data_IF_970351057508
#
_entry.id   IF_970351057508
#
_cell.length_a   1.000
_cell.length_b   1.000
_cell.length_c   1.000
_cell.angle_alpha   90.00
_cell.angle_beta   90.00
_cell.angle_gamma   90.00
#
_symmetry.space_group_name_H-M   'P 1'
#
loop_
_entity.id
_entity.type
_entity.pdbx_description
1 polymer ?
#
# COMPACT_ATOMS: atom_id res chain seq x y z
N UNK A 1 11.05 6.76 -28.63
CA UNK A 1 11.69 8.13 -28.30
C UNK A 1 12.82 8.41 -27.34
N UNK A 2 13.75 8.62 -27.21
CA UNK A 2 14.78 8.45 -26.23
C UNK A 2 14.50 9.87 -25.99
N UNK A 3 15.00 9.74 -24.50
CA UNK A 3 14.29 11.14 -23.89
C UNK A 3 15.63 12.32 -24.01
N UNK A 4 15.42 13.74 -23.32
CA UNK A 4 16.21 14.29 -23.82
C UNK A 4 17.62 14.18 -22.76
N UNK A 5 16.94 13.78 -21.65
CA UNK A 5 17.73 13.76 -20.56
C UNK A 5 17.99 12.02 -20.15
N UNK A 6 18.94 11.45 -19.90
CA UNK A 6 19.09 9.92 -20.12
C UNK A 6 18.55 10.03 -18.56
N UNK A 7 18.28 8.91 -18.07
CA UNK A 7 18.49 8.25 -16.67
C UNK A 7 19.23 8.06 -16.06
N UNK A 8 19.94 9.10 -14.70
CA UNK A 8 20.94 8.97 -14.47
C UNK A 8 20.29 8.03 -13.31
N UNK A 9 21.33 6.74 -12.98
CA UNK A 9 21.55 5.98 -11.83
C UNK A 9 22.47 6.37 -11.07
N UNK A 10 22.36 6.55 -9.80
CA UNK A 10 22.96 7.62 -8.71
C UNK A 10 23.19 6.51 -7.26
N UNK A 11 23.85 6.65 -7.04
CA UNK A 11 23.96 5.80 -6.16
C UNK A 11 23.39 6.77 -4.39
N UNK A 12 23.37 6.88 -3.52
CA UNK A 12 22.37 6.92 -2.07
C UNK A 12 24.06 7.09 -1.42
N UNK A 13 23.98 8.31 -1.30
CA UNK A 13 25.45 8.09 0.12
C UNK A 13 25.18 8.03 1.76
N UNK A 14 24.14 7.87 1.62
CA UNK A 14 23.67 6.92 2.98
C UNK A 14 23.56 5.28 2.99
N UNK A 15 23.37 5.07 1.56
CA UNK A 15 23.44 3.29 1.39
C UNK A 15 24.49 2.92 1.85
N UNK A 16 26.17 3.73 1.69
CA UNK A 16 27.38 3.19 1.81
C UNK A 16 27.64 2.66 3.03
N UNK A 17 28.13 1.34 3.02
CA UNK A 17 28.47 0.76 3.84
C UNK A 17 29.74 1.89 4.89
N UNK A 18 30.34 2.41 4.52
CA UNK A 18 31.08 3.32 6.06
C UNK A 18 30.32 4.67 6.18
N UNK A 19 29.22 4.58 5.30
CA UNK A 19 28.31 6.08 6.60
C UNK A 19 27.82 6.05 7.80
N UNK A 20 27.68 7.18 8.14
CA UNK A 20 27.76 7.00 9.82
C UNK A 20 26.66 6.24 10.37
N UNK A 21 26.25 5.36 11.26
CA UNK A 21 24.72 4.82 11.27
C UNK A 21 23.64 5.68 11.70
N UNK A 22 24.35 6.63 12.46
CA UNK A 22 23.43 8.03 13.44
C UNK A 22 22.93 8.69 12.32
N UNK A 23 24.24 9.36 11.39
CA UNK A 23 23.19 10.11 10.38
C UNK A 23 22.47 9.61 9.23
N UNK A 24 22.59 8.11 9.28
CA UNK A 24 21.54 7.45 8.57
C UNK A 24 20.55 6.93 8.68
N UNK A 25 20.05 7.42 10.47
CA UNK A 25 18.91 7.16 10.93
C UNK A 25 18.26 9.02 10.59
N UNK A 26 19.27 10.06 11.07
CA UNK A 26 18.69 11.36 10.58
C UNK A 26 18.21 11.23 8.95
N UNK A 27 19.14 11.01 7.83
CA UNK A 27 18.53 10.97 6.55
C UNK A 27 17.17 9.90 6.37
N UNK A 28 17.08 9.25 7.20
CA UNK A 28 16.16 8.15 6.93
C UNK A 28 14.47 8.76 8.01
N UNK A 29 14.83 9.18 8.89
CA UNK A 29 13.76 10.19 9.60
C UNK A 29 13.51 11.51 9.08
N UNK A 30 14.46 12.06 8.39
CA UNK A 30 14.31 13.65 7.25
C UNK A 30 13.16 13.02 5.97
N UNK A 31 13.50 11.69 5.38
CA UNK A 31 12.54 11.39 4.55
C UNK A 31 11.00 11.33 4.99
N UNK A 32 11.17 10.58 5.75
CA UNK A 32 9.67 10.13 6.51
C UNK A 32 8.86 11.04 6.74
N UNK A 33 9.60 12.71 7.61
CA UNK A 33 9.02 13.65 7.47
C UNK A 33 8.54 14.14 6.39
N UNK A 34 9.48 13.94 5.47
CA UNK A 34 9.32 14.03 4.40
C UNK A 34 7.53 14.27 3.76
N UNK A 35 7.13 12.49 3.65
CA UNK A 35 6.18 12.03 3.05
C UNK A 35 4.94 12.23 4.41
N UNK A 36 5.39 12.20 5.83
CA UNK A 36 4.07 12.22 6.56
C UNK A 36 3.37 13.74 6.85
N UNK A 37 4.53 14.76 6.57
CA UNK A 37 3.96 16.68 6.98
C UNK A 37 3.03 16.94 5.55
N UNK A 38 2.12 18.14 6.12
CA UNK A 38 1.45 18.58 4.67
C UNK A 38 2.04 19.96 4.96
N UNK A 39 2.45 20.41 4.08
CA UNK A 39 3.24 22.25 3.75
C UNK A 39 1.55 22.90 3.68
N UNK A 40 1.68 23.45 5.07
CA UNK A 40 0.46 24.87 4.80
C UNK A 40 0.44 25.17 3.50
N UNK A 41 -0.26 25.94 2.67
CA UNK A 41 -0.84 26.93 1.46
C UNK A 41 -0.26 25.45 0.04
N UNK A 42 0.94 25.06 0.44
CA UNK A 42 1.44 23.92 -0.66
C UNK A 42 0.65 22.58 -1.06
N UNK A 43 0.33 21.83 0.24
CA UNK A 43 -0.17 20.71 -0.02
C UNK A 43 -1.59 20.96 1.09
N UNK A 44 -2.82 19.98 -0.03
CA UNK A 44 -3.63 20.08 0.99
C UNK A 44 -3.49 18.29 1.92
N UNK A 45 -3.08 17.72 1.68
CA UNK A 45 -2.39 16.64 2.43
C UNK A 45 -1.02 16.05 1.94
N UNK A 46 -1.14 15.25 3.06
CA UNK A 46 0.70 14.43 2.94
C UNK A 46 0.55 13.83 1.96
N UNK A 47 2.05 13.61 1.04
CA UNK A 47 2.36 12.63 0.57
C UNK A 47 1.38 11.29 0.32
N UNK A 48 2.18 10.94 1.81
CA UNK A 48 1.58 9.25 2.49
C UNK A 48 -0.06 9.07 2.28
N UNK A 49 -0.78 10.71 2.70
CA UNK A 49 -2.34 10.55 2.03
C UNK A 49 -2.51 10.52 1.02
N UNK A 50 -1.72 11.13 0.11
CA UNK A 50 -2.27 11.40 -1.36
C UNK A 50 -2.08 9.83 -1.87
N UNK A 51 -0.67 9.36 -1.76
CA UNK A 51 -0.86 7.74 -2.18
C UNK A 51 -2.38 7.33 -1.93
N UNK A 52 -2.83 7.11 -0.25
CA UNK A 52 -3.58 6.69 0.08
C UNK A 52 -5.25 6.82 -0.81
N UNK A 53 -5.60 8.09 -1.17
CA UNK A 53 -6.46 9.00 -2.11
C UNK A 53 -6.53 7.78 -3.22
N UNK A 54 -5.23 7.71 -4.22
CA UNK A 54 -4.90 7.49 -5.07
C UNK A 54 -5.14 6.07 -5.37
N UNK A 55 -5.05 5.40 -4.06
CA UNK A 55 -4.99 3.83 -4.34
C UNK A 55 -6.69 3.62 -4.15
N UNK A 56 -7.17 4.29 -3.24
CA UNK A 56 -8.51 4.15 -3.28
C UNK A 56 -9.90 4.86 -4.07
N UNK A 57 -8.99 5.71 -5.11
CA UNK A 57 -9.56 6.03 -6.67
C UNK A 57 -9.50 4.94 -7.11
N UNK A 58 -8.42 4.97 -7.87
CA UNK A 58 -7.69 3.95 -8.63
C UNK A 58 -8.28 2.09 -8.67
N UNK A 59 -8.81 1.56 -7.53
CA UNK A 59 -9.07 0.70 -6.96
C UNK A 59 -10.39 0.49 -6.83
N UNK A 60 -10.87 1.47 -6.41
CA UNK A 60 -12.87 1.85 -5.90
C UNK A 60 -13.21 0.95 -5.70
N UNK A 61 -13.77 -0.11 -5.58
CA UNK A 61 -14.18 -0.89 -4.96
C UNK A 61 -13.85 -2.24 -4.86
N UNK A 62 -12.50 -2.45 -5.54
CA UNK A 62 -11.84 -3.31 -5.46
C UNK A 62 -10.71 -3.17 -4.39
N UNK A 63 -10.24 -2.05 -3.95
CA UNK A 63 -9.27 -1.19 -2.81
C UNK A 63 -9.10 -2.46 -1.89
N UNK A 64 -10.36 -2.94 -1.47
CA UNK A 64 -10.36 -3.68 -0.15
C UNK A 64 -10.20 -5.16 -0.29
N UNK A 65 -10.11 -5.78 -1.63
CA UNK A 65 -9.95 -6.99 -2.35
C UNK A 65 -8.26 -7.48 -2.53
N UNK A 66 -7.26 -6.59 -1.82
CA UNK A 66 -5.84 -6.78 -1.95
C UNK A 66 -5.09 -6.82 -0.68
N UNK A 67 -4.24 -7.44 -0.38
CA UNK A 67 -3.31 -7.55 0.59
C UNK A 67 -1.94 -6.91 -0.29
N UNK A 68 -1.70 -5.82 0.57
CA UNK A 68 -0.43 -4.68 -0.34
C UNK A 68 0.79 -5.07 0.20
N UNK A 69 1.97 -5.45 -0.30
CA UNK A 69 2.87 -5.82 0.32
C UNK A 69 4.13 -4.50 -0.75
N UNK A 70 4.67 -4.43 0.46
CA UNK A 70 5.85 -3.30 0.31
C UNK A 70 7.13 -4.49 -0.07
N UNK A 71 7.77 -4.42 -1.56
CA UNK A 71 9.11 -5.46 -1.56
C UNK A 71 10.03 -4.77 -1.25
N UNK A 72 10.28 -3.56 -1.03
CA UNK A 72 11.58 -2.82 -0.48
C UNK A 72 11.28 -1.56 0.27
N UNK A 73 10.89 -1.81 1.49
CA UNK A 73 10.42 -1.35 2.66
C UNK A 73 11.43 -0.44 2.80
N UNK A 74 12.68 -1.10 3.30
CA UNK A 74 13.73 -0.63 3.41
C UNK A 74 13.23 -0.49 5.44
N UNK A 75 13.75 0.91 6.11
CA UNK A 75 13.17 1.06 7.14
C UNK A 75 11.61 1.20 7.66
N UNK A 76 10.82 1.15 6.42
CA UNK A 76 9.24 1.16 6.18
C UNK A 76 8.53 2.51 5.65
N UNK A 77 9.44 3.12 6.06
CA UNK A 77 8.99 4.64 4.84
C UNK A 77 7.91 4.93 4.56
N UNK A 78 7.42 5.65 4.20
CA UNK A 78 5.64 5.81 3.78
C UNK A 78 4.67 5.23 4.25
N UNK A 79 4.81 3.52 4.15
CA UNK A 79 4.13 2.16 4.27
C UNK A 79 3.00 2.32 4.86
N UNK A 80 3.65 2.79 6.29
CA UNK A 80 3.15 2.79 7.41
C UNK A 80 1.75 3.35 7.75
N UNK A 81 2.08 4.83 7.20
CA UNK A 81 1.32 5.90 7.09
C UNK A 81 0.36 6.48 5.80
N UNK A 82 0.49 5.36 4.77
CA UNK A 82 -0.29 4.96 3.79
C UNK A 82 -1.28 4.23 3.87
N UNK A 83 -0.83 2.81 4.85
CA UNK A 83 -1.89 2.01 5.43
C UNK A 83 -2.80 3.14 6.35
N UNK A 84 -2.53 3.73 7.04
CA UNK A 84 -3.32 3.96 8.02
C UNK A 84 -4.35 5.35 7.74
N UNK A 85 -4.03 5.31 6.99
CA UNK A 85 -4.69 6.76 6.49
C UNK A 85 -5.97 6.14 5.22
N UNK A 86 -5.20 5.14 4.42
CA UNK A 86 -6.24 4.26 4.02
C UNK A 86 -7.10 3.57 4.31
N UNK A 87 -6.80 2.77 5.72
CA UNK A 87 -7.65 1.95 6.67
C UNK A 87 -8.55 3.08 7.30
N UNK A 88 -8.12 4.36 7.76
CA UNK A 88 -9.18 5.52 8.13
C UNK A 88 -10.09 5.59 6.96
N UNK A 89 -9.78 6.48 5.97
CA UNK A 89 -10.57 6.44 4.98
C UNK A 89 -11.61 5.34 4.80
N UNK A 90 -11.47 4.18 4.72
CA UNK A 90 -12.45 2.99 4.60
C UNK A 90 -13.02 2.47 5.92
N UNK A 91 -12.37 3.31 6.82
CA UNK A 91 -13.55 3.28 8.24
C UNK A 91 -14.71 4.29 8.05
N UNK A 92 -14.27 5.29 7.44
CA UNK A 92 -15.12 6.35 7.77
C UNK A 92 -16.45 6.15 7.09
N UNK A 93 -15.88 5.37 5.43
CA UNK A 93 -16.92 5.00 4.82
C UNK A 93 -18.32 4.08 5.00
N UNK A 94 -18.00 3.35 6.22
CA UNK A 94 -18.73 2.66 6.73
C UNK A 94 -20.11 3.86 7.91
N UNK A 95 -19.38 4.99 8.16
CA UNK A 95 -20.11 5.83 8.80
C UNK A 95 -21.23 6.45 8.21
N UNK A 96 -20.93 6.70 7.02
CA UNK A 96 -21.93 7.53 6.67
C UNK A 96 -23.52 7.28 6.38
N UNK A 97 -24.39 7.03 6.71
CA UNK A 97 -25.69 6.97 6.68
C UNK A 97 -26.15 6.68 5.10
N UNK A 98 -26.32 5.42 4.58
CA UNK A 98 -26.70 5.52 3.33
C UNK A 98 -28.19 6.64 2.99
N UNK A 99 -28.12 7.70 2.09
CA UNK A 99 -29.26 8.49 2.20
C UNK A 99 -30.57 7.40 2.18
N UNK A 100 -31.79 7.89 2.44
CA UNK A 100 -33.13 7.56 2.47
C UNK A 100 -32.85 7.04 0.90
N UNK A 101 -33.65 5.84 0.58
CA UNK A 101 -34.14 5.74 -1.04
C UNK A 101 -35.39 7.26 -1.21
N UNK A 102 -34.83 7.42 -2.23
CA UNK A 102 -36.05 8.50 -2.34
C UNK A 102 -37.31 7.89 -2.95
N UNK A 103 -38.34 9.19 -2.42
CA UNK A 103 -39.74 8.88 -2.43
C UNK A 103 -40.23 8.15 -3.40
N UNK A 104 -39.40 8.29 -4.50
CA UNK A 104 -39.82 8.03 -5.97
C UNK A 104 -39.60 6.41 -6.15
N UNK A 105 -38.92 6.09 -5.65
CA UNK A 105 -38.44 4.51 -5.61
C UNK A 105 -39.18 3.97 -4.75
N UNK A 106 -39.86 4.32 -3.82
CA UNK A 106 -41.02 3.44 -2.90
C UNK A 106 -42.18 3.11 -3.62
N UNK A 107 -42.39 4.51 -5.02
CA UNK A 107 -44.02 4.37 -5.91
C UNK A 107 -43.73 2.87 -6.21
N UNK A 108 -42.45 2.81 -7.56
CA UNK A 108 -43.08 1.94 -8.12
C UNK A 108 -42.55 0.75 -8.07
N UNK A 109 -42.94 0.03 -6.94
CA UNK A 109 -42.90 -1.60 -6.81
C UNK A 109 -44.34 -1.84 -6.10
N UNK A 110 -44.71 -2.78 -7.42
CA UNK A 110 -45.89 -3.63 -7.66
C UNK A 110 -46.12 -4.30 -6.52
N UNK A 111 -47.05 -4.19 -5.77
CA UNK A 111 -47.47 -5.08 -4.08
C UNK A 111 -47.73 -6.58 -4.29
N UNK A 112 -47.54 -7.25 -5.24
CA UNK A 112 -47.64 -9.09 -5.60
C UNK A 112 -46.49 -9.60 -5.50
N UNK A 113 -45.60 -9.29 -5.25
CA UNK A 113 -44.30 -10.09 -4.86
C UNK A 113 -43.70 -10.21 -2.96
N UNK A 114 -43.30 -11.46 -2.97
CA UNK A 114 -42.99 -11.35 -1.39
C UNK A 114 -41.31 -10.99 -1.73
N UNK A 115 -41.44 -10.18 -0.25
CA UNK A 115 -40.46 -9.38 -0.22
C UNK A 115 -38.88 -10.42 -0.73
N UNK A 116 -37.86 -10.15 -1.06
CA UNK A 116 -36.59 -11.00 -1.21
C UNK A 116 -35.69 -10.61 0.32
N UNK A 117 -35.78 -11.72 0.80
CA UNK A 117 -35.63 -11.65 2.34
C UNK A 117 -34.23 -10.77 2.49
N UNK A 118 -33.74 -9.50 3.19
CA UNK A 118 -32.65 -8.86 3.33
C UNK A 118 -31.50 -9.76 3.63
N UNK A 119 -30.79 -9.40 2.35
CA UNK A 119 -29.44 -10.47 2.37
C UNK A 119 -28.42 -9.61 3.88
N UNK A 120 -28.40 -10.71 4.90
CA UNK A 120 -27.75 -11.38 5.95
C UNK A 120 -26.21 -9.65 5.25
N UNK A 121 -26.36 -8.95 5.83
CA UNK A 121 -25.18 -7.91 5.77
C UNK A 121 -24.36 -8.15 7.08
N UNK A 122 -23.55 -9.29 6.38
CA UNK A 122 -22.26 -10.09 7.21
C UNK A 122 -21.56 -8.29 7.52
N UNK A 123 -20.77 -8.14 8.21
CA UNK A 123 -20.13 -6.84 8.16
C UNK A 123 -18.74 -6.92 7.26
N UNK A 124 -19.09 -6.59 5.87
CA UNK A 124 -17.89 -6.53 5.16
C UNK A 124 -16.67 -5.81 6.09
N UNK A 125 -15.68 -6.69 6.50
CA UNK A 125 -14.04 -5.91 7.19
C UNK A 125 -13.34 -5.64 6.06
N UNK A 126 -13.66 -4.28 5.47
CA UNK A 126 -13.02 -3.67 4.47
C UNK A 126 -11.87 -3.30 5.03
N UNK A 127 -11.31 -3.18 5.93
CA UNK A 127 -9.55 -2.83 6.46
C UNK A 127 -9.01 -3.84 5.40
N UNK A 128 -7.83 -2.89 4.78
CA UNK A 128 -6.79 -3.52 4.25
C UNK A 128 -5.72 -4.06 4.87
N UNK A 129 -5.41 -4.84 4.47
CA UNK A 129 -3.67 -4.99 5.13
C UNK A 129 -2.60 -4.97 4.50
N UNK A 130 -1.36 -4.64 5.15
CA UNK A 130 -0.35 -3.82 4.97
C UNK A 130 0.77 -5.00 5.22
N UNK A 131 1.59 -5.53 4.14
CA UNK A 131 3.05 -6.59 4.93
C UNK A 131 4.22 -5.11 4.44
N UNK A 132 5.29 -5.40 5.24
CA UNK A 132 6.71 -4.77 4.68
C UNK A 132 7.52 -6.02 4.45
N UNK A 133 8.54 -5.98 3.29
CA UNK A 133 9.72 -6.81 2.96
C UNK A 133 10.75 -6.40 2.29
N UNK A 134 11.78 -6.69 2.21
CA UNK A 134 12.92 -6.22 1.63
C UNK A 134 13.93 -7.05 1.57
N UNK A 135 15.01 -7.02 0.81
CA UNK A 135 16.04 -7.74 0.63
C UNK A 135 17.10 -7.29 2.07
N UNK A 136 16.94 -6.53 2.60
CA UNK A 136 17.97 -6.40 3.78
C UNK A 136 16.76 -5.64 5.17
N UNK A 137 16.23 -6.93 5.77
CA UNK A 137 15.15 -6.66 6.66
C UNK A 137 15.18 -5.65 7.77
N UNK A 138 14.42 -4.25 8.04
CA UNK A 138 14.61 -3.59 9.30
C UNK A 138 13.87 -3.78 10.23
N UNK A 139 13.84 -5.31 10.68
CA UNK A 139 12.87 -5.77 11.58
C UNK A 139 12.84 -4.82 13.03
N UNK A 140 13.78 -4.14 13.78
CA UNK A 140 13.59 -2.70 14.81
C UNK A 140 12.38 -2.08 14.56
N UNK A 141 12.55 -1.20 13.34
CA UNK A 141 11.88 -0.52 12.49
C UNK A 141 10.48 -0.61 12.59
N UNK A 142 10.22 -2.12 11.81
CA UNK A 142 9.04 -2.54 11.37
C UNK A 142 8.19 -3.31 12.68
N UNK A 143 8.89 -3.74 13.70
CA UNK A 143 7.92 -4.16 15.08
C UNK A 143 7.75 -2.66 15.65
N UNK A 144 8.15 -1.73 15.60
CA UNK A 144 7.61 0.07 16.35
C UNK A 144 6.44 -0.25 15.27
N UNK A 145 6.54 0.29 13.78
CA UNK A 145 5.69 0.16 12.90
C UNK A 145 4.26 -0.78 13.39
N UNK A 146 4.43 -1.89 13.15
CA UNK A 146 3.08 -3.02 13.57
C UNK A 146 2.54 -2.69 14.69
N UNK A 147 3.04 -2.55 15.79
CA UNK A 147 2.65 -2.20 17.14
C UNK A 147 1.70 -1.08 16.90
N UNK A 148 1.90 -0.17 16.20
CA UNK A 148 0.80 1.04 16.02
C UNK A 148 -0.34 0.50 15.49
N UNK A 149 -0.44 -0.39 14.37
CA UNK A 149 -1.58 -0.94 13.57
C UNK A 149 -1.96 -2.50 13.53
N UNK A 150 -2.84 -2.89 13.40
CA UNK A 150 -3.52 -4.56 13.48
C UNK A 150 -3.15 -4.37 12.29
N UNK A 151 -3.17 -3.90 11.25
CA UNK A 151 -3.25 -4.05 9.68
C UNK A 151 -1.78 -3.69 9.31
N UNK A 152 -0.75 -3.71 9.72
CA UNK A 152 0.33 -3.68 9.32
C UNK A 152 1.52 -5.03 10.07
N UNK A 153 2.12 -5.61 8.99
CA UNK A 153 3.37 -6.39 9.48
C UNK A 153 4.30 -7.13 8.65
N UNK A 154 5.24 -7.73 8.72
CA UNK A 154 6.13 -7.39 8.03
C UNK A 154 6.60 -8.91 7.85
N UNK A 155 8.09 -9.54 7.40
CA UNK A 155 8.41 -10.57 6.59
C UNK A 155 9.78 -10.17 7.25
N UNK A 156 10.40 -11.06 8.21
CA UNK A 156 11.48 -10.60 8.78
C UNK A 156 12.77 -11.35 8.02
N UNK A 157 12.76 -12.40 7.34
CA UNK A 157 13.89 -12.78 6.50
C UNK A 157 13.68 -12.02 4.97
N UNK A 158 14.74 -11.92 4.31
CA UNK A 158 15.49 -11.56 3.29
C UNK A 158 14.38 -11.86 2.29
N UNK A 159 13.44 -10.91 1.51
CA UNK A 159 12.87 -11.00 0.09
C UNK A 159 12.92 -10.51 -0.99
N UNK A 160 13.70 -11.18 -1.80
CA UNK A 160 14.39 -10.68 -3.64
C UNK A 160 13.30 -9.91 -3.89
N UNK A 161 12.74 -8.66 -4.82
CA UNK A 161 11.43 -8.68 -5.33
C UNK A 161 11.69 -9.19 -6.76
N UNK A 162 12.69 -9.29 -6.78
CA UNK A 162 12.72 -9.86 -8.58
C UNK A 162 12.44 -11.39 -8.94
N UNK A 163 12.18 -12.26 -7.26
CA UNK A 163 11.97 -13.90 -7.03
C UNK A 163 11.21 -13.41 -5.98
N UNK A 164 9.96 -13.20 -6.40
CA UNK A 164 8.83 -12.95 -5.04
C UNK A 164 8.58 -14.76 -4.20
N UNK A 165 9.01 -15.27 -3.64
CA UNK A 165 8.72 -16.45 -2.37
C UNK A 165 6.88 -16.27 -2.73
N UNK A 166 7.02 -18.21 -3.58
CA UNK A 166 5.92 -18.50 -3.96
C UNK A 166 4.68 -18.98 -2.44
N UNK A 167 5.21 -19.36 -1.36
CA UNK A 167 4.86 -19.22 -0.23
C UNK A 167 3.94 -17.92 0.20
N UNK A 168 4.93 -16.83 0.31
CA UNK A 168 4.65 -15.49 0.74
C UNK A 168 3.24 -14.96 -0.16
N UNK A 169 3.31 -14.95 -1.21
CA UNK A 169 1.99 -15.12 -2.30
C UNK A 169 1.17 -15.64 -2.31
N UNK A 170 1.07 -17.46 -2.24
CA UNK A 170 -0.25 -18.35 -2.30
C UNK A 170 -0.71 -17.55 -0.96
N UNK A 171 -0.10 -17.47 -0.08
CA UNK A 171 -0.46 -17.38 1.46
C UNK A 171 -1.65 -16.18 1.33
N UNK A 172 -1.06 -14.93 1.06
CA UNK A 172 -1.90 -13.79 0.85
C UNK A 172 -2.76 -13.57 -0.07
N UNK A 173 -2.98 -14.63 -1.23
CA UNK A 173 -3.94 -14.88 -1.90
C UNK A 173 -4.84 -15.73 -1.36
N UNK A 174 -4.46 -17.06 -0.39
CA UNK A 174 -5.32 -17.02 0.08
C UNK A 174 -6.41 -16.70 0.95
N UNK A 175 -7.48 -16.87 1.50
CA UNK A 175 -9.10 -16.25 1.16
C UNK A 175 -9.30 -15.11 0.87
N UNK A 176 -9.23 -15.23 -0.77
CA UNK A 176 -10.00 -14.89 -1.78
C UNK A 176 -9.77 -13.18 -2.18
N UNK A 177 -8.36 -13.26 -1.44
CA UNK A 177 -7.52 -11.47 -2.00
C UNK A 177 -6.69 -11.75 -2.89
N UNK A 178 -6.69 -10.87 -3.60
CA UNK A 178 -5.57 -10.56 -4.33
C UNK A 178 -4.01 -9.66 -3.65
N UNK A 179 -3.20 -9.99 -4.55
CA UNK A 179 -1.94 -9.76 -4.04
C UNK A 179 -1.59 -8.00 -5.37
N UNK A 180 -1.59 -6.73 -4.31
CA UNK A 180 -0.75 -5.57 -4.82
C UNK A 180 0.63 -5.46 -4.21
N UNK A 181 1.40 -5.33 -5.17
CA UNK A 181 2.74 -5.27 -4.91
C UNK A 181 3.29 -3.70 -4.98
N UNK A 182 3.75 -2.93 -3.98
CA UNK A 182 4.87 -1.45 -3.73
C UNK A 182 6.30 -1.58 -3.89
N UNK A 183 6.44 -0.94 -4.65
CA UNK A 183 8.13 -0.30 -4.61
C UNK A 183 8.15 1.18 -3.84
N UNK A 184 7.43 1.43 -2.61
CA UNK A 184 7.74 2.83 -2.38
C UNK A 184 9.33 3.22 -1.95
N UNK A 185 9.49 4.12 -2.94
CA UNK A 185 11.06 5.02 -2.52
C UNK A 185 12.22 4.31 -2.72
N UNK A 186 12.11 2.96 -4.03
CA UNK A 186 13.05 1.73 -4.18
C UNK A 186 13.40 2.10 -5.79
N UNK A 187 12.44 2.36 -6.40
CA UNK A 187 12.89 1.81 -8.13
C UNK A 187 13.92 2.94 -8.53
N UNK A 188 15.07 3.78 -8.22
CA UNK A 188 15.57 4.77 -8.66
C UNK A 188 17.00 3.66 -7.91
N UNK A 189 17.04 2.39 -7.20
CA UNK A 189 18.05 2.10 -6.81
C UNK A 189 18.70 1.30 -7.75
N UNK A 190 17.54 0.65 -8.70
CA UNK A 190 17.84 -0.62 -9.63
C UNK A 190 18.59 0.07 -11.02
N UNK A 191 19.76 -1.06 -11.67
CA UNK A 191 19.73 -0.74 -12.70
C UNK A 191 18.41 -1.27 -13.84
N UNK A 192 18.70 -1.14 -14.85
CA UNK A 192 17.44 -1.50 -16.00
C UNK A 192 17.52 -2.75 -15.99
N UNK A 193 18.47 -3.89 -16.02
CA UNK A 193 18.08 -5.19 -15.91
C UNK A 193 17.52 -5.87 -14.54
N UNK A 194 17.65 -5.15 -13.48
CA UNK A 194 17.12 -5.39 -12.20
C UNK A 194 15.62 -5.15 -11.83
N UNK A 195 15.44 -3.85 -12.65
CA UNK A 195 14.22 -3.35 -12.63
C UNK A 195 13.68 -4.05 -13.77
N UNK A 196 13.43 -5.09 -14.83
CA UNK A 196 13.39 -5.19 -15.65
C UNK A 196 12.48 -6.58 -15.24
N UNK A 197 13.38 -7.39 -14.08
CA UNK A 197 13.38 -8.80 -13.61
C UNK A 197 12.41 -8.56 -12.67
N UNK A 198 12.62 -7.45 -11.56
CA UNK A 198 11.49 -7.12 -11.01
C UNK A 198 10.47 -6.93 -11.32
N UNK A 199 10.28 -6.14 -12.36
CA UNK A 199 8.72 -5.80 -12.79
C UNK A 199 8.41 -7.61 -13.70
N UNK A 200 8.95 -8.31 -14.43
CA UNK A 200 8.43 -9.72 -14.95
C UNK A 200 7.86 -10.66 -13.87
N UNK A 201 8.70 -10.34 -12.49
CA UNK A 201 8.15 -11.23 -11.36
C UNK A 201 6.90 -10.93 -11.13
N UNK A 202 6.37 -9.50 -11.19
CA UNK A 202 4.98 -9.05 -10.24
C UNK A 202 4.17 -9.30 -11.27
N UNK A 203 4.37 -8.86 -12.65
CA UNK A 203 3.39 -9.41 -13.61
C UNK A 203 2.81 -10.70 -13.36
N UNK A 204 4.09 -11.36 -13.35
CA UNK A 204 3.66 -12.63 -13.01
C UNK A 204 3.12 -13.68 -12.31
N UNK A 205 3.20 -13.03 -10.91
CA UNK A 205 3.13 -13.17 -9.13
C UNK A 205 2.03 -12.45 -8.61
N UNK A 206 1.49 -10.88 -9.08
CA UNK A 206 0.52 -10.07 -8.34
C UNK A 206 -0.42 -10.00 -9.33
N UNK A 207 -1.25 -9.59 -8.88
CA UNK A 207 -2.59 -9.03 -9.13
C UNK A 207 -3.18 -7.46 -9.72
N UNK A 208 -1.69 -6.80 -8.80
CA UNK A 208 -1.97 -4.94 -9.17
C UNK A 208 0.32 -5.21 -8.81
N UNK A 209 0.25 -3.75 -8.96
CA UNK A 209 1.27 -2.86 -8.39
C UNK A 209 1.31 -1.50 -8.78
N UNK A 210 1.85 -0.63 -7.80
CA UNK A 210 2.27 1.00 -8.02
C UNK A 210 3.89 1.24 -7.32
#
# INVERSE_FOLDING_TARGET
MTPWIPRLHLFEIADQSWFPAFLRAYVQTGLTHTWTTCIPLLQSCSPATLVANILRRELSASVSSYTYIDFCAGAGGPTPYIEQALNQQLSSSRSSPSSPPSYAAVVSQNYDAPAPAPALNEPRNLGVKFILTDLHPHVESWEKAARASPRLTYVSSPVDAAAAPPDLILKNKAQGKGVFRLFNLAFHHFDDDLARAILNNTVETSDGFG
#
